data_IF_552608576493
#
_entry.id   IF_552608576493
#
_cell.length_a   1.000
_cell.length_b   1.000
_cell.length_c   1.000
_cell.angle_alpha   90.00
_cell.angle_beta   90.00
_cell.angle_gamma   90.00
#
_symmetry.space_group_name_H-M   'P 1'
#
loop_
_entity.id
_entity.type
_entity.pdbx_description
1 polymer ?
#
# COMPACT_ATOMS: atom_id res chain seq x y z
N UNK A 1 -13.00 -6.62 15.79
CA UNK A 1 -12.40 -6.08 16.54
C UNK A 1 -12.07 -5.07 15.83
N UNK A 2 -11.14 -5.06 14.98
CA UNK A 2 -10.91 -4.05 13.81
C UNK A 2 -11.93 -3.42 13.60
N UNK A 3 -12.82 -3.88 13.25
CA UNK A 3 -13.96 -2.86 12.13
C UNK A 3 -14.84 -2.38 12.78
N UNK A 4 -14.62 -2.39 14.06
CA UNK A 4 -15.51 -1.85 15.35
C UNK A 4 -14.61 -0.80 16.00
N UNK A 5 -14.00 -1.42 17.57
CA UNK A 5 -13.16 -0.58 17.61
C UNK A 5 -11.58 0.23 17.69
N UNK A 6 -11.13 -0.51 16.90
CA UNK A 6 -10.31 0.02 16.48
C UNK A 6 -10.57 0.98 15.46
N UNK A 7 -11.00 0.83 14.41
CA UNK A 7 -11.73 2.14 13.62
C UNK A 7 -12.50 3.45 14.27
N UNK A 8 -12.74 3.27 15.57
CA UNK A 8 -13.01 4.15 16.18
C UNK A 8 -12.16 4.92 17.46
N UNK A 9 -10.88 4.16 17.79
CA UNK A 9 -10.28 4.70 18.13
C UNK A 9 -9.08 5.84 17.11
N UNK A 10 -9.13 5.24 15.99
CA UNK A 10 -8.34 5.23 15.04
C UNK A 10 -8.83 7.16 14.68
N UNK A 11 -9.96 7.31 14.47
CA UNK A 11 -10.42 8.07 14.01
C UNK A 11 -10.45 9.65 14.88
N UNK A 12 -10.80 9.28 16.63
CA UNK A 12 -10.64 10.07 17.94
C UNK A 12 -9.09 10.12 18.02
N UNK A 13 -7.89 9.16 17.94
CA UNK A 13 -6.54 9.76 18.44
C UNK A 13 -5.44 9.63 17.27
N UNK A 14 -4.97 10.59 16.71
CA UNK A 14 -4.37 10.30 15.34
C UNK A 14 -2.73 9.98 15.86
N UNK A 15 -2.51 10.53 16.77
CA UNK A 15 -1.30 10.26 17.72
C UNK A 15 -1.00 8.08 18.03
N UNK A 16 -1.92 7.83 17.95
CA UNK A 16 -1.81 6.02 18.26
C UNK A 16 -2.24 5.59 16.82
N UNK A 17 -2.61 6.09 15.79
CA UNK A 17 -2.88 4.98 14.86
C UNK A 17 -1.32 4.01 14.36
N UNK A 18 -0.32 4.64 14.68
CA UNK A 18 0.79 3.56 14.39
C UNK A 18 0.88 2.53 15.54
N UNK A 19 0.48 2.98 16.87
CA UNK A 19 0.32 1.79 18.56
C UNK A 19 -1.13 0.84 17.70
N UNK A 20 -2.40 1.62 17.34
CA UNK A 20 -3.05 0.35 17.16
C UNK A 20 -3.10 -0.34 16.48
N UNK A 21 -2.51 -0.30 15.29
CA UNK A 21 -2.08 -1.05 14.22
C UNK A 21 -1.07 -2.01 14.59
N UNK A 22 -0.02 -1.29 15.52
CA UNK A 22 0.69 -3.07 15.98
C UNK A 22 0.04 -3.67 16.68
N UNK A 23 -0.98 -2.71 18.02
CA UNK A 23 -2.03 -3.85 18.60
C UNK A 23 -3.07 -4.95 17.69
N UNK A 24 -2.61 -4.63 16.93
CA UNK A 24 -3.40 -5.53 15.76
C UNK A 24 -3.19 -6.03 14.59
N UNK A 25 -1.61 -6.62 14.85
CA UNK A 25 -0.69 -7.26 14.63
C UNK A 25 0.37 -6.87 13.23
N UNK A 26 -0.02 -5.60 13.02
CA UNK A 26 0.84 -4.54 11.81
C UNK A 26 2.37 -4.81 12.27
N UNK A 27 3.26 -5.12 11.45
CA UNK A 27 4.76 -4.06 11.97
C UNK A 27 4.55 -3.40 11.47
N UNK A 28 4.88 -1.99 11.92
CA UNK A 28 5.04 -0.61 11.56
C UNK A 28 6.35 0.02 12.47
N UNK A 29 7.14 0.21 11.94
CA UNK A 29 8.45 1.36 12.03
C UNK A 29 8.31 2.51 12.47
N UNK A 30 9.35 2.97 12.67
CA UNK A 30 9.44 4.69 13.61
C UNK A 30 8.63 5.57 12.85
N UNK A 31 8.03 6.78 13.27
CA UNK A 31 8.09 7.96 12.59
C UNK A 31 7.07 7.80 11.40
N UNK A 32 6.10 6.93 11.04
CA UNK A 32 4.90 6.74 10.39
C UNK A 32 3.96 7.42 10.79
N UNK A 33 3.59 8.10 9.72
CA UNK A 33 2.54 9.06 9.23
C UNK A 33 1.19 8.49 8.62
N UNK A 34 0.03 8.52 9.57
CA UNK A 34 -1.26 7.69 8.44
C UNK A 34 -2.63 9.24 8.47
N UNK A 35 -2.82 9.31 7.36
CA UNK A 35 -4.21 10.31 7.37
C UNK A 35 -5.00 9.82 7.78
N UNK A 36 -5.96 10.30 8.13
CA UNK A 36 -7.52 9.91 8.89
C UNK A 36 -8.57 9.02 8.35
N UNK A 37 -8.65 9.09 6.57
CA UNK A 37 -9.24 8.87 5.89
C UNK A 37 -8.59 7.69 5.16
N UNK A 38 -7.80 6.61 6.24
CA UNK A 38 -7.28 5.60 5.19
C UNK A 38 -7.80 4.34 4.97
N UNK A 39 -7.90 3.38 4.17
CA UNK A 39 -8.72 2.24 3.97
C UNK A 39 -7.24 0.97 4.80
N UNK A 40 -7.18 0.13 5.68
CA UNK A 40 -6.39 -0.77 5.87
C UNK A 40 -7.57 -2.12 5.71
N UNK A 41 -7.53 -2.81 5.03
CA UNK A 41 -8.16 -4.57 4.69
C UNK A 41 -8.07 -4.97 6.21
N UNK A 42 -6.71 -5.63 6.27
CA UNK A 42 -6.26 -6.76 7.52
C UNK A 42 -4.74 -6.10 8.23
N UNK A 43 -4.75 -5.43 9.20
CA UNK A 43 -3.75 -4.89 10.31
C UNK A 43 -2.44 -5.76 9.85
N UNK A 44 -2.71 -7.08 10.40
CA UNK A 44 -1.78 -8.20 10.27
C UNK A 44 -0.67 -8.30 8.93
N UNK A 45 -1.45 -8.15 7.93
CA UNK A 45 -1.44 -8.36 6.90
C UNK A 45 -0.47 -7.18 6.24
N UNK A 46 0.13 -5.76 7.46
CA UNK A 46 0.69 -4.83 7.14
C UNK A 46 2.10 -4.77 7.57
N UNK A 47 3.22 -4.59 6.60
CA UNK A 47 4.13 -4.56 7.21
C UNK A 47 5.06 -3.36 6.82
N UNK A 48 5.57 -2.23 7.67
CA UNK A 48 6.36 -0.97 7.00
C UNK A 48 7.56 -0.72 7.61
N UNK A 49 8.15 -0.43 7.35
CA UNK A 49 9.93 0.39 7.35
C UNK A 49 9.29 1.76 8.21
N UNK A 50 10.56 2.22 8.64
CA UNK A 50 10.59 4.08 9.06
C UNK A 50 10.19 4.89 8.15
N UNK A 51 9.83 5.80 8.94
CA UNK A 51 9.47 7.13 8.07
C UNK A 51 8.49 7.16 6.69
N UNK A 52 7.75 5.99 6.85
CA UNK A 52 6.80 6.27 5.81
C UNK A 52 5.74 7.16 6.02
N UNK A 53 4.87 7.52 4.83
CA UNK A 53 3.46 8.09 5.23
C UNK A 53 2.39 7.80 3.99
N UNK A 54 1.40 7.59 4.60
CA UNK A 54 0.01 7.12 4.12
C UNK A 54 -0.77 8.18 3.46
N UNK A 55 -1.24 8.66 2.93
CA UNK A 55 -2.13 10.20 2.85
C UNK A 55 -3.58 9.52 2.74
N UNK A 56 -4.27 10.93 2.47
CA UNK A 56 -5.84 10.59 2.77
C UNK A 56 -6.40 9.97 1.39
N UNK A 57 -7.42 8.99 1.80
CA UNK A 57 -8.78 7.84 1.21
C UNK A 57 -7.46 7.02 0.44
N UNK A 58 -6.18 6.66 0.58
CA UNK A 58 -5.35 5.82 0.29
C UNK A 58 -5.88 4.17 0.94
N UNK A 59 -5.74 3.41 -0.25
CA UNK A 59 -6.04 1.79 0.00
C UNK A 59 -5.54 1.11 0.17
N UNK A 60 -4.82 0.60 1.37
CA UNK A 60 -4.03 -0.63 1.26
C UNK A 60 -5.29 -1.99 1.55
N UNK A 61 -5.82 -2.34 0.64
CA UNK A 61 -6.35 -3.73 0.34
C UNK A 61 -5.52 -4.99 0.35
N UNK A 62 -5.18 -5.10 1.64
CA UNK A 62 -3.84 -6.15 2.06
C UNK A 62 -4.86 -7.41 2.34
N UNK A 63 -5.40 -7.90 1.62
CA UNK A 63 -5.81 -9.45 1.83
C UNK A 63 -4.45 -10.55 2.04
N UNK A 64 -4.05 -10.04 0.65
CA UNK A 64 -2.54 -10.46 1.03
C UNK A 64 -1.37 -9.50 1.57
N UNK A 65 -0.15 -9.92 1.96
CA UNK A 65 0.86 -9.07 2.09
C UNK A 65 0.89 -8.02 1.36
N UNK A 66 1.22 -7.02 1.92
CA UNK A 66 1.52 -5.47 1.46
C UNK A 66 3.07 -5.25 2.66
N UNK A 67 3.99 -5.00 2.02
CA UNK A 67 5.26 -4.80 2.19
C UNK A 67 6.11 -3.57 1.66
N UNK A 68 5.89 -2.44 2.67
CA UNK A 68 6.52 -1.34 2.32
C UNK A 68 8.22 -1.17 2.94
N UNK A 69 9.26 -1.26 2.63
CA UNK A 69 10.38 -0.33 2.89
C UNK A 69 10.43 0.83 3.65
N UNK A 70 11.73 1.18 4.01
CA UNK A 70 11.74 2.48 4.65
C UNK A 70 11.27 4.07 4.09
N UNK A 71 11.04 5.02 4.27
CA UNK A 71 11.05 6.17 3.58
C UNK A 71 9.36 6.28 2.83
N UNK A 72 8.83 4.89 2.66
CA UNK A 72 7.69 5.33 1.35
C UNK A 72 6.76 6.00 1.62
N UNK A 73 6.09 6.37 0.25
CA UNK A 73 5.41 7.71 0.64
C UNK A 73 3.90 7.21 0.07
N UNK A 74 2.54 7.06 0.25
CA UNK A 74 1.86 6.79 -0.62
C UNK A 74 0.77 7.77 -0.50
N UNK A 75 0.60 8.31 -1.92
CA UNK A 75 -0.58 9.62 -1.47
C UNK A 75 -1.66 9.53 -1.81
N UNK A 76 -2.61 10.60 -1.62
CA UNK A 76 -3.71 10.86 -1.84
C UNK A 76 -4.44 9.79 -2.91
N UNK A 77 -5.50 8.89 -2.38
CA UNK A 77 -6.37 7.77 -3.10
C UNK A 77 -5.62 6.54 -4.02
N UNK A 78 -4.25 6.33 -4.00
CA UNK A 78 -3.42 5.53 -4.63
C UNK A 78 -4.14 4.23 -3.79
N UNK A 79 -3.78 3.14 -4.77
CA UNK A 79 -4.71 1.97 -4.16
C UNK A 79 -3.64 0.89 -4.73
N UNK A 80 -3.38 0.14 -3.61
CA UNK A 80 -2.56 -0.76 -2.96
C UNK A 80 -3.52 -2.21 -2.91
N UNK A 81 -3.85 -3.28 -4.30
CA UNK A 81 -4.69 -3.95 -4.37
C UNK A 81 -3.89 -5.57 -4.08
N UNK A 82 -3.80 -6.02 -3.49
CA UNK A 82 -2.79 -7.71 -2.90
C UNK A 82 -4.02 -8.30 -2.78
N UNK A 83 -5.35 -8.52 -3.83
CA UNK A 83 -6.15 -9.35 -3.46
C UNK A 83 -6.73 -9.28 -4.87
N UNK A 84 -7.23 -10.27 -5.47
CA UNK A 84 -7.64 -10.48 -6.58
C UNK A 84 -8.70 -11.90 -6.91
N UNK A 85 -9.66 -12.79 -8.08
CA UNK A 85 -10.03 -13.64 -8.13
C UNK A 85 -9.43 -14.37 -9.05
N UNK A 86 -9.27 -15.48 -9.77
CA UNK A 86 -8.81 -16.39 -10.74
C UNK A 86 -10.30 -16.32 -11.71
N UNK A 87 -10.52 -15.66 -12.16
CA UNK A 87 -11.06 -15.27 -13.50
C UNK A 87 -11.32 -16.72 -14.34
N UNK A 88 -10.25 -17.74 -14.50
CA UNK A 88 -10.46 -18.44 -15.42
C UNK A 88 -10.91 -19.70 -14.66
N UNK A 89 -10.90 -19.42 -13.22
CA UNK A 89 -11.65 -20.91 -12.83
C UNK A 89 -13.19 -20.71 -12.27
N UNK A 90 -14.23 -21.43 -12.79
CA UNK A 90 -15.48 -21.44 -12.29
C UNK A 90 -15.91 -21.39 -10.97
N UNK A 91 -14.83 -21.59 -10.08
CA UNK A 91 -15.31 -21.64 -8.55
C UNK A 91 -15.12 -20.07 -8.18
N UNK A 92 -14.39 -19.16 -9.00
CA UNK A 92 -13.43 -18.08 -8.59
C UNK A 92 -13.19 -17.53 -7.45
N UNK A 93 -12.09 -18.81 -7.13
CA UNK A 93 -11.34 -18.27 -5.71
C UNK A 93 -10.64 -17.07 -5.79
N UNK A 94 -10.44 -16.95 -4.09
CA UNK A 94 -9.96 -15.56 -4.01
C UNK A 94 -8.59 -15.99 -3.85
N UNK A 95 -7.50 -15.28 -4.47
CA UNK A 95 -6.37 -15.18 -4.50
C UNK A 95 -5.68 -13.70 -3.89
N UNK A 96 -4.65 -14.22 -3.00
CA UNK A 96 -4.02 -13.20 -1.92
C UNK A 96 -2.77 -12.73 -2.62
N UNK A 97 -2.02 -12.70 -3.40
CA UNK A 97 -0.72 -12.36 -3.72
C UNK A 97 -0.12 -11.19 -3.12
N UNK A 98 1.39 -10.95 -2.48
CA UNK A 98 1.40 -10.10 -1.88
C UNK A 98 2.21 -8.63 -3.20
N UNK A 99 1.91 -7.55 -2.31
CA UNK A 99 2.85 -6.41 -2.90
C UNK A 99 4.25 -6.24 -1.88
N UNK A 100 4.96 -5.57 -2.47
CA UNK A 100 6.24 -4.79 -1.87
C UNK A 100 6.86 -4.08 -2.50
N UNK A 101 7.17 -2.93 -2.00
CA UNK A 101 8.18 -1.84 -2.39
C UNK A 101 8.95 -1.68 -1.53
N UNK A 102 10.02 -1.20 -2.67
CA UNK A 102 11.77 -1.01 -2.05
C UNK A 102 11.55 0.64 -0.50
N UNK A 103 12.19 0.86 -0.50
CA UNK A 103 12.75 1.85 0.20
C UNK A 103 12.56 2.96 -0.70
N UNK A 104 12.30 4.26 -0.21
CA UNK A 104 12.14 5.60 -0.32
C UNK A 104 10.94 5.41 -1.95
N UNK A 105 10.31 4.57 -2.06
CA UNK A 105 9.52 4.66 -3.18
C UNK A 105 8.26 5.65 -2.74
N UNK A 106 7.63 6.36 -4.20
CA UNK A 106 6.42 7.31 -4.16
C UNK A 106 5.91 6.93 -5.35
N UNK A 107 4.78 6.56 -3.98
CA UNK A 107 2.88 6.27 -5.24
C UNK A 107 2.04 7.53 -5.12
N UNK A 108 2.36 8.04 -6.46
CA UNK A 108 1.51 9.39 -6.84
C UNK A 108 0.02 9.21 -6.31
N UNK A 109 -0.70 10.63 -6.63
CA UNK A 109 -2.48 10.49 -6.63
C UNK A 109 -2.91 9.71 -7.41
N UNK A 110 -3.57 8.85 -6.56
CA UNK A 110 -4.89 7.88 -7.90
C UNK A 110 -4.26 6.61 -8.83
N UNK A 111 -2.60 6.50 -8.36
CA UNK A 111 -2.09 5.60 -8.91
C UNK A 111 -2.78 4.13 -7.90
N UNK A 112 -2.25 3.10 -8.92
CA UNK A 112 -2.82 1.98 -8.84
C UNK A 112 -1.66 0.63 -8.94
N UNK A 113 -1.92 -0.28 -7.93
CA UNK A 113 -0.56 -1.56 -8.07
C UNK A 113 -1.59 -2.89 -8.04
N UNK A 114 -0.90 -3.48 -8.93
CA UNK A 114 -1.61 -4.30 -8.88
C UNK A 114 -1.03 -5.98 -7.96
N UNK A 115 -1.78 -6.89 -8.01
CA UNK A 115 -1.64 -8.22 -7.14
C UNK A 115 -0.68 -8.89 -7.87
N UNK A 116 0.32 -9.13 -7.00
CA UNK A 116 1.80 -9.74 -7.42
C UNK A 116 2.99 -8.76 -7.62
N UNK A 117 3.01 -7.15 -7.60
CA UNK A 117 4.08 -6.31 -7.75
C UNK A 117 4.90 -5.94 -7.04
N UNK A 118 5.82 -6.73 -7.42
CA UNK A 118 7.56 -5.91 -6.50
C UNK A 118 7.83 -4.79 -7.16
N UNK A 119 8.02 -3.29 -6.75
CA UNK A 119 9.14 -2.41 -7.08
C UNK A 119 10.09 -2.23 -6.33
N UNK A 120 11.13 -1.97 -6.54
CA UNK A 120 12.85 -1.72 -6.19
C UNK A 120 12.36 -0.30 -5.37
N UNK A 121 13.66 -0.08 -5.20
CA UNK A 121 13.83 1.10 -3.96
C UNK A 121 13.90 2.49 -5.01
N UNK A 122 13.08 3.37 -4.66
CA UNK A 122 13.23 4.88 -5.37
C UNK A 122 12.21 4.63 -6.38
N UNK A 123 11.70 3.86 -6.58
CA UNK A 123 10.59 4.15 -7.91
C UNK A 123 9.65 4.74 -7.42
N UNK A 124 9.50 5.76 -8.41
CA UNK A 124 8.80 7.17 -8.15
C UNK A 124 7.30 6.51 -9.59
N UNK A 125 6.27 6.06 -9.11
CA UNK A 125 4.72 6.79 -10.03
C UNK A 125 4.26 7.90 -9.70
N UNK A 126 4.05 8.57 -11.39
CA UNK A 126 3.59 9.56 -11.61
C UNK A 126 2.03 9.53 -10.89
N UNK A 127 0.88 10.26 -11.01
CA UNK A 127 -0.43 10.43 -10.75
C UNK A 127 -1.42 9.26 -11.26
N UNK A 128 -2.15 8.45 -11.38
CA UNK A 128 -2.93 8.07 -12.00
C UNK A 128 -1.91 6.82 -12.82
N UNK A 129 -0.80 6.80 -12.40
CA UNK A 129 -0.22 5.50 -12.71
C UNK A 129 -0.60 4.22 -12.36
N UNK A 130 -0.65 3.04 -13.66
CA UNK A 130 -1.29 1.73 -13.42
C UNK A 130 -0.64 0.87 -13.50
N UNK A 131 0.17 0.23 -12.54
CA UNK A 131 1.17 -1.15 -12.25
C UNK A 131 0.58 -2.14 -12.44
N UNK A 132 1.08 -3.01 -13.37
CA UNK A 132 0.56 -4.66 -13.62
C UNK A 132 1.56 -5.72 -13.44
N UNK A 133 3.14 -5.32 -13.46
CA UNK A 133 4.70 -5.94 -13.50
C UNK A 133 5.25 -5.25 -12.67
N UNK A 134 6.24 -5.98 -12.24
CA UNK A 134 7.22 -5.52 -11.20
C UNK A 134 8.31 -5.14 -11.83
N UNK A 135 9.12 -4.16 -11.42
CA UNK A 135 9.96 -3.09 -11.85
C UNK A 135 11.39 -3.36 -11.10
N UNK A 136 12.40 -2.97 -11.44
CA UNK A 136 13.73 -2.49 -10.53
C UNK A 136 13.86 -1.38 -10.06
N UNK A 137 14.48 -0.92 -9.19
CA UNK A 137 14.63 0.35 -8.41
C UNK A 137 14.74 1.52 -9.62
N UNK A 138 15.11 2.80 -8.90
CA UNK A 138 16.04 3.96 -9.59
C UNK A 138 15.29 4.11 -10.89
N UNK A 139 13.81 4.10 -11.03
CA UNK A 139 13.14 4.65 -12.00
C UNK A 139 11.66 5.35 -11.99
N UNK A 140 11.67 6.43 -12.81
CA UNK A 140 9.90 7.08 -12.87
C UNK A 140 9.29 6.04 -13.74
N UNK A 141 7.87 5.93 -13.50
CA UNK A 141 7.07 5.60 -14.12
C UNK A 141 5.50 5.98 -14.27
N UNK A 142 4.95 5.84 -15.52
CA UNK A 142 3.64 7.02 -15.91
C UNK A 142 3.01 5.97 -16.93
N UNK A 143 1.60 6.36 -16.86
CA UNK A 143 0.39 5.81 -17.70
C UNK A 143 0.01 4.55 -16.94
N UNK A 144 -1.10 4.25 -18.06
CA UNK A 144 -1.94 2.66 -17.96
C UNK A 144 -2.00 2.19 -18.77
N UNK A 145 -1.26 0.96 -19.54
CA UNK A 145 0.04 0.71 -18.31
C UNK A 145 1.07 1.48 -18.05
N UNK A 146 1.61 1.34 -17.16
CA UNK A 146 2.90 1.99 -16.47
C UNK A 146 3.99 1.19 -17.72
N UNK A 147 4.69 2.44 -17.85
CA UNK A 147 5.63 2.68 -18.73
C UNK A 147 6.86 3.65 -17.88
N UNK A 148 8.32 3.46 -18.12
CA UNK A 148 9.25 4.15 -17.83
C UNK A 148 9.27 5.46 -18.58
N UNK A 149 9.63 6.49 -17.85
CA UNK A 149 9.42 7.67 -18.33
C UNK A 149 11.14 7.83 -19.00
N UNK A 150 11.30 8.28 -20.09
CA UNK A 150 12.52 8.42 -20.78
C UNK A 150 12.86 10.32 -20.14
N UNK A 151 14.35 9.60 -19.89
CA UNK A 151 14.86 11.15 -19.25
C UNK A 151 15.53 11.60 -20.49
#
# INVERSE_FOLDING_TARGET
>A
LWGTLGKTIWVVFPCMRSWILRRFGATIGSRCEFARRIEITIPWNLHMGNNCRVAEHAILYNLGQITLGDGVRIDTRAHLCAGTHDMRDTTFPLLRPPISLGDGCYIGIDAYIAPDVTLGSNTILHARTSVYKSYEGNIELQGNPAKEVQQ
#
